data_IF_094727589995
#
_entry.id   IF_094727589995
#
_cell.length_a   1.000
_cell.length_b   1.000
_cell.length_c   1.000
_cell.angle_alpha   90.00
_cell.angle_beta   90.00
_cell.angle_gamma   90.00
#
_symmetry.space_group_name_H-M   'P 1'
#
loop_
_entity.id
_entity.type
_entity.pdbx_description
1 polymer ?
#
# COMPACT_ATOMS: atom_id res chain seq x y z
N UNK A 1 -2.26 3.30 21.88
CA UNK A 1 -2.48 3.39 20.31
C UNK A 1 -1.44 4.35 19.63
N UNK A 2 -1.01 3.59 18.53
CA UNK A 2 0.09 4.28 17.40
C UNK A 2 -0.41 4.98 16.18
N UNK A 3 -0.46 6.58 16.68
CA UNK A 3 -0.91 7.40 15.62
C UNK A 3 -0.18 6.61 14.22
N UNK A 4 -1.05 6.91 13.05
CA UNK A 4 -0.56 6.38 11.87
C UNK A 4 -0.08 7.60 11.53
N UNK A 5 0.75 7.89 10.87
CA UNK A 5 1.56 8.80 10.00
C UNK A 5 0.96 8.48 8.04
N UNK A 6 0.13 9.53 8.28
CA UNK A 6 -0.47 9.59 6.41
C UNK A 6 0.42 10.36 5.65
N UNK A 7 1.95 10.65 5.47
CA UNK A 7 2.96 10.83 4.94
C UNK A 7 3.39 10.07 3.87
N UNK A 8 3.01 8.91 4.57
CA UNK A 8 3.68 7.58 3.49
C UNK A 8 2.79 7.66 2.25
N UNK A 9 2.06 8.87 1.85
CA UNK A 9 1.64 8.60 0.67
C UNK A 9 2.04 9.33 -0.83
N UNK A 10 2.91 10.95 0.59
CA UNK A 10 4.01 11.63 -0.34
C UNK A 10 5.18 11.04 -1.08
N UNK A 11 5.50 10.01 -0.02
CA UNK A 11 6.36 9.41 -0.96
C UNK A 11 6.36 8.01 -2.18
N UNK A 12 4.90 7.81 -2.26
CA UNK A 12 4.25 6.98 -3.02
C UNK A 12 3.98 8.33 -4.49
N UNK A 13 3.74 9.57 -4.60
CA UNK A 13 3.26 10.56 -5.00
C UNK A 13 4.64 11.25 -5.57
N UNK A 14 5.65 11.37 -4.91
CA UNK A 14 6.93 11.90 -5.22
C UNK A 14 7.24 11.27 -6.57
N UNK A 15 7.46 9.53 -6.78
CA UNK A 15 7.84 9.34 -8.00
C UNK A 15 7.02 9.69 -9.27
N UNK A 16 5.69 9.59 -9.06
CA UNK A 16 4.38 10.21 -9.76
C UNK A 16 4.91 11.71 -10.59
N UNK A 17 4.98 12.87 -9.59
CA UNK A 17 4.93 14.20 -9.75
C UNK A 17 6.47 14.62 -10.33
N UNK A 18 7.32 13.92 -9.93
CA UNK A 18 8.96 14.49 -10.08
C UNK A 18 8.89 14.53 -11.95
N UNK A 19 9.10 13.49 -12.55
CA UNK A 19 9.16 13.91 -13.84
C UNK A 19 8.44 14.82 -14.40
N UNK A 20 7.06 15.34 -14.22
CA UNK A 20 6.31 16.00 -14.39
C UNK A 20 6.47 17.60 -14.56
N UNK A 21 6.91 17.60 -12.65
CA UNK A 21 7.85 19.34 -12.36
C UNK A 21 8.79 19.06 -13.26
N UNK A 22 9.66 18.06 -13.54
CA UNK A 22 10.81 18.64 -14.10
C UNK A 22 10.92 18.60 -15.95
N UNK A 23 9.98 17.95 -16.07
CA UNK A 23 9.24 18.47 -17.90
C UNK A 23 8.47 19.72 -17.68
N UNK A 24 8.81 20.88 -17.01
CA UNK A 24 8.34 22.45 -16.68
C UNK A 24 6.75 21.77 -17.15
N UNK A 25 6.03 21.00 -17.29
CA UNK A 25 4.55 21.06 -17.51
C UNK A 25 3.20 21.43 -16.37
N UNK A 26 3.75 21.70 -15.50
CA UNK A 26 3.32 21.96 -14.30
C UNK A 26 4.18 23.09 -13.50
N UNK A 27 3.43 24.43 -13.35
CA UNK A 27 4.53 25.49 -13.12
C UNK A 27 4.33 25.63 -11.35
N UNK A 28 5.94 25.44 -10.88
CA UNK A 28 6.01 25.06 -9.44
C UNK A 28 5.43 26.48 -8.25
N UNK A 29 6.25 27.75 -8.71
CA UNK A 29 5.36 28.90 -8.17
C UNK A 29 4.38 29.64 -8.81
N UNK A 30 3.81 30.32 -7.83
CA UNK A 30 2.46 31.38 -8.85
C UNK A 30 1.17 30.66 -8.03
N UNK A 31 0.01 31.52 -8.13
CA UNK A 31 -1.07 31.55 -7.86
C UNK A 31 -1.33 29.99 -8.18
N UNK A 32 -1.48 29.63 -9.18
CA UNK A 32 -1.87 27.83 -9.56
C UNK A 32 -0.71 27.17 -9.49
N UNK A 33 0.36 27.41 -8.33
CA UNK A 33 1.54 26.60 -8.63
C UNK A 33 1.60 25.40 -7.59
N UNK A 34 2.01 24.45 -8.02
CA UNK A 34 2.12 23.25 -7.58
C UNK A 34 2.17 23.17 -6.09
N UNK A 35 2.82 24.03 -5.98
CA UNK A 35 3.46 24.18 -4.36
C UNK A 35 2.55 24.79 -3.79
N UNK A 36 1.79 26.16 -3.59
CA UNK A 36 0.66 27.05 -3.11
C UNK A 36 -0.53 26.04 -2.84
N UNK A 37 -1.17 25.27 -4.07
CA UNK A 37 -2.51 24.25 -4.09
C UNK A 37 -1.73 22.97 -3.41
N UNK A 38 -0.67 22.75 -3.03
CA UNK A 38 -0.35 21.96 -2.16
C UNK A 38 -0.72 22.14 -0.80
N UNK A 39 0.15 23.55 -0.83
CA UNK A 39 0.31 24.02 0.70
C UNK A 39 -1.92 24.31 1.00
N UNK A 40 -2.28 25.15 0.53
CA UNK A 40 -4.26 24.77 0.14
C UNK A 40 -4.45 23.57 0.90
N UNK A 41 -4.71 22.39 -0.10
CA UNK A 41 -4.74 21.52 0.41
C UNK A 41 -4.07 20.97 1.54
N UNK A 42 -3.06 20.92 1.98
CA UNK A 42 -2.54 20.25 3.30
C UNK A 42 -3.54 20.95 4.68
N UNK A 43 -3.51 22.45 4.33
CA UNK A 43 -3.96 23.36 5.40
C UNK A 43 -5.81 22.59 5.70
N UNK A 44 -6.20 22.50 4.23
CA UNK A 44 -7.59 22.21 4.57
C UNK A 44 -7.48 20.82 5.34
N UNK A 45 -6.74 19.77 4.97
CA UNK A 45 -6.75 18.33 5.91
C UNK A 45 -6.51 18.15 7.08
N UNK A 46 -5.80 19.33 7.40
CA UNK A 46 -4.87 19.44 8.50
C UNK A 46 -6.26 20.01 9.09
N UNK A 47 -6.37 21.03 8.90
CA UNK A 47 -8.01 21.47 9.68
C UNK A 47 -8.90 20.44 9.81
N UNK A 48 -9.41 19.71 8.91
CA UNK A 48 -10.38 18.59 9.40
C UNK A 48 -9.80 17.30 10.46
N UNK A 49 -8.08 16.86 9.94
CA UNK A 49 -7.49 15.08 10.51
C UNK A 49 -7.60 16.35 11.94
N UNK A 50 -6.84 16.62 12.49
CA UNK A 50 -6.57 17.48 13.69
C UNK A 50 -7.51 17.28 14.84
N UNK A 51 -8.82 18.11 14.52
CA UNK A 51 -9.95 17.93 15.32
C UNK A 51 -10.42 16.55 15.53
N UNK A 52 -10.67 15.99 14.51
CA UNK A 52 -10.94 14.24 14.43
C UNK A 52 -10.08 13.51 15.17
N UNK A 53 -9.06 13.62 14.92
CA UNK A 53 -7.74 12.72 15.59
C UNK A 53 -7.68 13.28 17.17
N UNK A 54 -7.96 14.41 17.39
CA UNK A 54 -7.70 14.92 19.02
C UNK A 54 -8.84 14.70 19.67
N UNK A 55 -10.29 14.56 18.73
CA UNK A 55 -11.07 14.24 19.75
C UNK A 55 -11.18 12.39 20.02
N UNK A 56 -10.67 11.18 19.24
CA UNK A 56 -10.52 10.37 19.19
C UNK A 56 -9.41 9.68 19.92
N UNK A 57 -8.33 10.90 20.39
CA UNK A 57 -7.46 10.26 21.08
C UNK A 57 -7.74 10.89 22.53
N UNK A 58 -8.60 11.70 23.13
CA UNK A 58 -9.16 12.65 23.93
C UNK A 58 -8.02 13.95 24.18
N UNK A 59 -7.36 14.04 23.17
CA UNK A 59 -6.05 15.13 23.77
C UNK A 59 -5.77 15.86 22.29
N UNK A 60 -5.56 17.36 22.28
CA UNK A 60 -4.87 17.57 20.84
C UNK A 60 -3.45 17.15 20.66
N UNK A 61 -4.02 16.57 19.57
CA UNK A 61 -2.91 16.10 18.61
C UNK A 61 -3.04 15.71 17.20
N UNK A 62 -1.90 16.11 16.65
CA UNK A 62 -1.26 16.22 15.42
C UNK A 62 -0.61 14.89 15.29
N UNK A 63 -1.08 13.75 14.42
CA UNK A 63 -0.54 12.57 14.64
C UNK A 63 0.48 12.45 13.71
N UNK A 64 0.91 13.10 12.45
CA UNK A 64 2.31 13.22 11.90
C UNK A 64 3.19 13.76 12.45
N UNK A 65 3.32 15.11 13.27
CA UNK A 65 3.99 15.84 14.11
C UNK A 65 5.02 14.53 15.15
N UNK A 66 3.69 13.69 16.00
CA UNK A 66 4.55 12.97 17.03
C UNK A 66 4.83 11.83 16.20
N UNK A 67 5.16 11.31 15.34
CA UNK A 67 5.04 10.09 14.54
C UNK A 67 6.71 10.77 14.38
N UNK A 68 7.01 12.09 13.93
CA UNK A 68 8.13 12.86 13.50
C UNK A 68 8.90 12.94 14.88
N UNK A 69 8.15 13.71 15.42
CA UNK A 69 9.28 13.57 16.98
C UNK A 69 9.83 12.15 17.51
N UNK A 70 8.65 10.72 17.21
CA UNK A 70 9.16 10.05 17.84
C UNK A 70 10.55 8.90 16.89
N UNK A 71 10.39 9.13 15.56
CA UNK A 71 11.21 8.76 14.31
C UNK A 71 12.55 9.43 14.26
N UNK A 72 12.11 10.80 14.37
CA UNK A 72 13.68 11.64 13.69
C UNK A 72 14.42 12.11 15.10
N UNK A 73 13.67 13.10 16.18
CA UNK A 73 13.73 13.13 17.26
C UNK A 73 14.09 12.09 18.52
N UNK A 74 13.20 11.43 18.77
CA UNK A 74 14.36 10.59 19.48
C UNK A 74 14.30 9.07 19.05
N UNK A 75 14.94 8.71 18.11
CA UNK A 75 15.22 7.90 17.32
C UNK A 75 15.01 6.52 17.82
N UNK A 76 13.75 6.11 18.08
CA UNK A 76 12.71 5.20 18.90
C UNK A 76 12.20 3.93 18.11
N UNK A 77 12.19 4.73 16.85
CA UNK A 77 11.80 3.32 15.83
C UNK A 77 11.97 2.06 15.71
N UNK A 78 13.50 1.66 16.10
CA UNK A 78 13.76 0.21 16.51
C UNK A 78 12.88 -0.63 17.71
N UNK A 79 12.30 -0.17 18.75
CA UNK A 79 11.81 -0.38 20.36
C UNK A 79 10.43 -1.14 19.40
N UNK A 80 10.05 -0.51 18.09
CA UNK A 80 8.75 -1.63 17.44
C UNK A 80 9.72 -2.64 16.60
N UNK A 81 10.65 -3.30 16.64
CA UNK A 81 11.47 -4.50 16.29
C UNK A 81 12.00 -4.18 14.85
N UNK A 82 13.04 -4.62 14.22
CA UNK A 82 13.80 -3.93 13.38
C UNK A 82 13.57 -5.15 11.83
N UNK A 83 13.12 -5.21 11.10
CA UNK A 83 13.15 -6.54 9.77
C UNK A 83 14.47 -5.74 8.86
N UNK A 84 15.31 -6.76 8.30
CA UNK A 84 15.67 -6.59 7.22
C UNK A 84 15.39 -6.07 5.95
N UNK A 85 16.19 -5.14 5.19
CA UNK A 85 16.19 -3.83 3.85
C UNK A 85 14.85 -4.85 2.85
N UNK A 86 15.69 -6.03 2.81
CA UNK A 86 15.21 -7.18 2.11
C UNK A 86 13.61 -7.39 1.93
N UNK A 87 12.74 -7.17 3.84
CA UNK A 87 11.87 -7.92 4.09
C UNK A 87 10.72 -8.14 3.13
N UNK A 88 10.25 -6.94 2.62
CA UNK A 88 9.38 -6.55 1.92
C UNK A 88 9.17 -7.14 0.90
N UNK A 89 10.03 -7.83 -0.04
CA UNK A 89 10.11 -8.33 -1.10
C UNK A 89 10.15 -10.10 -0.90
N UNK A 90 11.14 -10.71 0.36
CA UNK A 90 10.65 -11.94 0.56
C UNK A 90 9.81 -12.68 1.63
N UNK A 91 8.90 -11.64 2.30
CA UNK A 91 8.00 -11.92 3.24
C UNK A 91 6.63 -11.27 3.11
N UNK A 92 6.53 -9.62 2.72
CA UNK A 92 5.31 -9.26 2.88
C UNK A 92 5.00 -9.17 1.48
N UNK A 93 5.63 -9.08 0.34
CA UNK A 93 5.10 -9.21 -1.35
C UNK A 93 4.43 -10.57 -1.41
N UNK A 94 4.93 -11.21 -1.20
CA UNK A 94 4.49 -12.86 -1.53
C UNK A 94 3.53 -13.42 -0.53
N UNK A 95 3.20 -13.05 0.58
CA UNK A 95 2.00 -13.03 1.57
C UNK A 95 0.90 -12.36 0.92
N UNK A 96 1.23 -11.05 0.90
CA UNK A 96 0.17 -10.02 0.31
C UNK A 96 -0.41 -10.92 -1.08
N UNK A 97 0.29 -10.85 -2.19
CA UNK A 97 0.00 -11.03 -3.49
C UNK A 97 -0.45 -12.22 -3.96
N UNK A 98 0.71 -13.33 -3.08
CA UNK A 98 0.04 -14.88 -3.22
C UNK A 98 0.05 -15.27 -4.46
N UNK A 99 -0.66 -15.61 -5.41
CA UNK A 99 -0.27 -16.04 -6.81
C UNK A 99 -0.15 -15.38 -7.80
N UNK A 100 -1.04 -14.15 -7.38
CA UNK A 100 -0.71 -12.55 -7.99
C UNK A 100 0.94 -12.12 -8.01
N UNK A 101 1.26 -12.48 -7.38
CA UNK A 101 2.89 -12.06 -7.50
C UNK A 101 3.31 -12.60 -9.38
N UNK A 102 3.54 -13.55 -9.31
CA UNK A 102 4.00 -14.43 -10.39
C UNK A 102 3.44 -13.76 -11.86
N UNK A 103 1.94 -13.39 -11.32
CA UNK A 103 1.40 -12.76 -12.91
C UNK A 103 1.87 -11.26 -13.13
N UNK A 104 1.74 -10.60 -11.93
CA UNK A 104 2.32 -9.41 -11.92
C UNK A 104 3.61 -9.27 -12.67
N UNK A 105 4.41 -9.91 -12.47
CA UNK A 105 6.07 -9.94 -12.77
C UNK A 105 6.23 -10.24 -14.42
N UNK A 106 5.33 -11.11 -15.05
CA UNK A 106 4.74 -11.73 -16.21
C UNK A 106 3.99 -10.70 -17.14
N UNK A 107 2.93 -9.86 -16.19
CA UNK A 107 2.31 -8.84 -16.79
C UNK A 107 3.63 -7.24 -17.57
N UNK A 108 4.47 -7.20 -16.55
CA UNK A 108 5.41 -6.49 -16.98
C UNK A 108 6.04 -6.84 -18.15
N UNK A 109 6.55 -7.98 -17.97
CA UNK A 109 6.91 -8.55 -19.44
C UNK A 109 6.22 -8.65 -21.08
N UNK A 110 5.09 -8.54 -20.43
CA UNK A 110 4.08 -8.25 -21.35
C UNK A 110 3.68 -7.16 -22.08
N UNK A 111 3.01 -6.20 -21.60
CA UNK A 111 2.98 -4.78 -21.76
C UNK A 111 4.13 -3.79 -21.14
N UNK A 112 4.72 -2.75 -22.01
CA UNK A 112 5.92 -2.12 -21.42
C UNK A 112 5.31 -0.83 -20.71
N UNK A 113 4.12 -0.55 -21.22
CA UNK A 113 3.61 0.49 -20.20
C UNK A 113 3.53 0.18 -18.71
N UNK A 114 3.22 -0.97 -18.66
CA UNK A 114 3.30 -1.48 -17.08
C UNK A 114 4.76 -1.10 -16.46
N UNK A 115 5.79 -1.39 -16.83
CA UNK A 115 6.92 -0.66 -16.56
C UNK A 115 6.82 0.17 -15.81
N UNK A 116 6.13 1.71 -16.33
CA UNK A 116 6.35 2.86 -15.31
C UNK A 116 5.76 2.76 -13.91
N UNK A 117 3.98 1.88 -13.88
CA UNK A 117 3.81 2.15 -12.78
C UNK A 117 4.25 0.75 -11.66
N UNK A 118 5.01 -0.07 -12.17
CA UNK A 118 5.42 -0.78 -11.52
C UNK A 118 6.74 -0.49 -11.02
N UNK A 119 7.46 0.23 -11.86
CA UNK A 119 8.35 1.33 -11.52
C UNK A 119 8.40 2.33 -10.15
N UNK A 120 7.17 2.85 -10.03
CA UNK A 120 6.14 3.28 -9.18
C UNK A 120 6.25 2.72 -7.97
N UNK A 121 5.85 1.77 -8.04
CA UNK A 121 5.62 0.89 -6.63
C UNK A 121 6.79 -0.22 -6.39
N UNK A 122 8.04 0.21 -7.37
CA UNK A 122 9.43 -1.00 -6.53
C UNK A 122 10.18 0.63 -5.97
N UNK A 123 10.07 1.79 -6.24
CA UNK A 123 10.77 3.00 -5.88
C UNK A 123 9.63 3.28 -4.48
N UNK A 124 8.19 3.21 -4.38
CA UNK A 124 8.13 3.54 -3.39
C UNK A 124 8.39 2.32 -2.32
N UNK A 125 8.78 0.87 -2.48
CA UNK A 125 9.34 -0.15 -1.48
C UNK A 125 10.26 0.06 -1.46
N UNK A 126 11.42 0.85 -2.06
CA UNK A 126 12.74 0.40 -2.14
C UNK A 126 13.06 1.47 -0.81
N UNK A 127 12.43 2.83 -1.45
CA UNK A 127 12.33 3.71 -0.31
C UNK A 127 11.68 3.49 1.28
N UNK A 128 10.99 2.88 1.24
CA UNK A 128 10.35 2.31 2.66
C UNK A 128 10.95 1.35 3.44
N UNK A 129 11.78 0.26 2.57
CA UNK A 129 12.94 -0.15 2.87
C UNK A 129 13.74 -0.41 3.88
N UNK A 130 14.34 1.09 4.31
CA UNK A 130 15.39 1.73 4.46
C UNK A 130 15.14 2.21 5.79
N UNK A 131 13.75 2.26 6.36
CA UNK A 131 13.12 2.43 7.69
C UNK A 131 13.45 0.99 8.31
N UNK A 132 14.42 0.83 10.01
CA UNK A 132 14.47 0.12 10.22
C UNK A 132 13.03 -1.43 10.63
N UNK A 133 11.90 -0.46 11.29
CA UNK A 133 10.54 -0.48 11.44
C UNK A 133 10.04 -1.03 10.20
N UNK A 134 9.83 -2.49 10.05
CA UNK A 134 8.97 -2.18 8.88
C UNK A 134 7.27 -3.09 9.15
N UNK A 135 6.00 -2.70 8.37
CA UNK A 135 4.92 -3.00 8.64
C UNK A 135 4.18 -3.29 7.57
N UNK A 136 3.13 -4.01 7.06
CA UNK A 136 2.70 -4.13 5.93
C UNK A 136 1.81 -2.73 5.32
N UNK A 137 1.10 -1.99 6.76
CA UNK A 137 0.22 -0.98 5.83
C UNK A 137 1.33 0.11 5.56
N UNK A 138 2.89 0.38 5.29
CA UNK A 138 3.49 1.27 4.99
C UNK A 138 3.52 1.04 3.84
N UNK A 139 3.17 0.01 3.06
CA UNK A 139 3.18 -0.38 1.77
C UNK A 139 2.19 -0.51 0.71
N UNK A 140 1.25 -0.93 1.32
CA UNK A 140 -0.19 -0.69 1.28
C UNK A 140 -0.78 -0.30 -0.16
N UNK A 141 -0.51 0.67 -0.34
CA UNK A 141 -0.77 1.36 -1.66
C UNK A 141 0.28 1.17 -2.91
N UNK A 142 1.12 0.67 -2.45
CA UNK A 142 1.90 -0.60 -3.72
C UNK A 142 1.22 -2.03 -4.33
N UNK A 143 0.39 -1.96 -3.52
CA UNK A 143 -0.74 -3.41 -4.10
C UNK A 143 -1.38 -3.07 -5.37
N UNK A 144 -2.20 -1.96 -5.83
CA UNK A 144 -3.15 -1.82 -6.58
C UNK A 144 -2.36 -1.88 -7.34
N UNK A 145 -0.89 -0.94 -7.49
CA UNK A 145 0.01 -0.70 -9.00
C UNK A 145 0.25 -2.22 -9.44
N UNK A 146 0.64 -2.88 -8.50
CA UNK A 146 1.45 -4.43 -8.63
C UNK A 146 0.03 -5.29 -9.39
N UNK A 147 -1.09 -5.17 -8.92
CA UNK A 147 -2.31 -5.86 -9.03
C UNK A 147 -2.55 -5.03 -10.29
N UNK A 148 -2.66 -4.20 -11.17
CA UNK A 148 -2.88 -3.97 -11.97
C UNK A 148 -2.15 -4.74 -13.72
N UNK A 149 -0.92 -5.18 -12.70
CA UNK A 149 0.00 -5.89 -13.91
C UNK A 149 -0.86 -6.93 -13.96
N UNK A 150 -1.10 -7.80 -13.12
CA UNK A 150 -1.34 -9.34 -12.92
C UNK A 150 -3.17 -8.72 -13.65
N UNK A 151 -3.37 -7.94 -13.32
CA UNK A 151 -4.88 -8.10 -14.06
C UNK A 151 -4.74 -7.43 -15.70
N UNK A 152 -3.83 -6.92 -16.02
CA UNK A 152 -3.67 -6.79 -17.47
C UNK A 152 -2.89 -8.23 -18.04
N UNK A 153 -2.36 -9.20 -17.47
CA UNK A 153 -1.92 -10.12 -17.40
C UNK A 153 -3.14 -11.45 -18.27
N UNK A 154 -4.05 -11.44 -17.08
CA UNK A 154 -4.92 -12.52 -16.98
C UNK A 154 -5.74 -11.24 -18.32
N UNK A 155 -6.39 -10.30 -18.61
CA UNK A 155 -7.07 -9.58 -19.54
C UNK A 155 -6.47 -10.36 -20.53
N UNK A 156 -5.24 -10.03 -21.26
CA UNK A 156 -4.54 -10.47 -22.28
C UNK A 156 -4.85 -12.16 -22.60
N UNK A 157 -4.76 -13.14 -21.55
CA UNK A 157 -4.69 -13.83 -21.56
C UNK A 157 -6.42 -14.90 -21.99
N UNK A 158 -7.51 -13.91 -21.07
CA UNK A 158 -9.09 -14.00 -21.56
C UNK A 158 -8.91 -13.71 -23.23
N UNK A 159 -8.30 -12.79 -23.84
CA UNK A 159 -8.80 -12.53 -24.91
C UNK A 159 -8.38 -13.07 -26.07
N UNK A 160 -7.32 -13.40 -25.64
CA UNK A 160 -6.51 -14.23 -26.91
C UNK A 160 -6.35 -16.14 -26.38
N UNK A 161 -7.82 -16.23 -25.40
CA UNK A 161 -7.97 -17.79 -25.22
C UNK A 161 -8.05 -18.70 -26.34
N UNK A 162 -8.46 -18.22 -27.54
CA UNK A 162 -9.08 -18.95 -28.49
C UNK A 162 -7.83 -19.24 -29.44
N UNK A 163 -6.61 -18.53 -29.47
CA UNK A 163 -5.52 -18.36 -30.79
C UNK A 163 -4.72 -18.89 -30.67
N UNK A 164 -4.09 -20.53 -29.30
CA UNK A 164 -3.54 -21.51 -29.44
C UNK A 164 -3.93 -22.29 -28.10
N UNK A 165 -3.65 -23.90 -28.12
CA UNK A 165 -3.76 -24.24 -26.90
C UNK A 165 -3.17 -23.93 -25.79
N UNK A 166 -1.77 -23.04 -25.62
CA UNK A 166 -0.79 -22.75 -24.59
C UNK A 166 -1.59 -21.68 -24.31
N UNK A 167 -2.37 -20.39 -24.92
CA UNK A 167 -2.82 -19.77 -24.43
C UNK A 167 -4.56 -20.03 -23.07
N UNK A 168 -4.74 -21.05 -23.70
CA UNK A 168 -5.98 -21.72 -23.00
C UNK A 168 -5.61 -22.07 -22.13
N UNK A 169 -4.69 -22.98 -21.61
CA UNK A 169 -3.52 -23.16 -20.51
C UNK A 169 -3.65 -22.31 -19.79
N UNK A 170 -2.73 -21.39 -20.47
CA UNK A 170 -2.50 -19.98 -19.29
C UNK A 170 -3.52 -19.32 -18.90
N UNK A 171 -5.16 -19.26 -19.81
CA UNK A 171 -6.02 -19.01 -19.31
C UNK A 171 -6.65 -19.30 -18.10
N UNK A 172 -6.80 -21.15 -18.29
CA UNK A 172 -7.30 -21.62 -17.26
C UNK A 172 -6.21 -21.16 -15.53
N UNK A 173 -5.00 -21.48 -16.16
CA UNK A 173 -4.10 -20.91 -14.99
C UNK A 173 -4.46 -20.03 -14.37
N UNK A 174 -4.78 -18.55 -14.93
CA UNK A 174 -5.74 -17.79 -14.57
C UNK A 174 -6.85 -17.43 -13.76
N UNK A 175 -7.59 -18.49 -14.21
CA UNK A 175 -8.90 -18.81 -13.07
C UNK A 175 -8.30 -19.64 -11.64
N UNK A 176 -7.59 -20.50 -12.00
CA UNK A 176 -7.16 -21.22 -11.22
C UNK A 176 -6.20 -20.39 -9.90
N UNK A 177 -5.61 -19.64 -10.73
CA UNK A 177 -4.83 -18.59 -9.73
C UNK A 177 -5.63 -17.71 -8.94
N UNK A 178 -6.97 -17.23 -9.13
CA UNK A 178 -8.00 -16.36 -8.64
C UNK A 178 -8.97 -17.08 -8.01
N UNK A 179 -8.61 -18.83 -7.65
CA UNK A 179 -9.37 -19.58 -6.49
C UNK A 179 -8.29 -19.76 -5.69
N UNK A 180 -7.02 -19.92 -5.89
CA UNK A 180 -5.85 -20.02 -5.10
C UNK A 180 -5.98 -18.52 -4.19
N UNK A 181 -6.20 -17.67 -4.72
CA UNK A 181 -6.07 -16.24 -3.69
C UNK A 181 -7.27 -15.76 -2.81
N UNK A 182 -8.15 -16.44 -3.79
CA UNK A 182 -9.81 -16.50 -2.31
C UNK A 182 -9.32 -17.45 -1.32
N UNK A 183 -8.73 -18.68 -1.87
CA UNK A 183 -8.52 -19.31 -0.40
C UNK A 183 -7.59 -19.06 0.74
N UNK A 184 -6.44 -18.41 0.00
CA UNK A 184 -4.86 -18.03 0.64
C UNK A 184 -5.95 -16.77 1.75
N UNK A 185 -6.27 -15.70 0.84
CA UNK A 185 -7.59 -14.56 1.69
C UNK A 185 -8.13 -15.27 2.86
N UNK A 186 -9.10 -16.38 2.42
CA UNK A 186 -10.14 -17.17 3.27
C UNK A 186 -8.97 -17.70 4.67
N UNK A 187 -7.83 -18.34 4.26
CA UNK A 187 -6.97 -18.87 5.35
C UNK A 187 -6.61 -17.72 6.35
N UNK A 188 -6.10 -17.01 5.74
CA UNK A 188 -5.64 -15.89 6.73
C UNK A 188 -6.29 -14.79 7.00
N UNK A 189 -7.84 -14.93 6.59
CA UNK A 189 -8.99 -14.06 7.18
C UNK A 189 -9.46 -14.93 8.54
N UNK A 190 -9.27 -15.99 8.40
CA UNK A 190 -9.59 -16.92 9.69
C UNK A 190 -8.80 -16.87 10.62
N UNK A 191 -7.15 -16.98 10.37
CA UNK A 191 -6.19 -16.84 11.05
C UNK A 191 -6.06 -15.49 11.76
N UNK A 192 -6.27 -14.31 11.34
CA UNK A 192 -6.34 -12.95 11.58
C UNK A 192 -7.76 -13.07 12.48
N UNK A 193 -8.64 -13.59 12.51
CA UNK A 193 -10.28 -13.22 13.19
C UNK A 193 -9.57 -14.20 14.65
N UNK A 194 -8.95 -15.38 14.92
CA UNK A 194 -8.65 -16.12 16.00
C UNK A 194 -7.36 -15.62 16.44
N UNK A 195 -6.69 -14.85 15.94
CA UNK A 195 -5.46 -13.68 16.72
C UNK A 195 -6.11 -12.79 17.19
N UNK A 196 -6.83 -11.88 16.80
CA UNK A 196 -7.71 -10.97 17.43
C UNK A 196 -8.68 -11.22 18.24
N UNK A 197 -8.28 -10.69 19.60
CA UNK A 197 -9.63 -11.14 20.38
C UNK A 197 -10.33 -9.97 20.50
N UNK A 198 -10.72 -8.97 19.48
CA UNK A 198 -11.61 -8.40 19.80
C UNK A 198 -13.01 -8.12 19.32
N UNK A 199 -13.43 -9.40 18.90
CA UNK A 199 -14.32 -10.28 17.96
C UNK A 199 -15.16 -11.08 19.22
N UNK A 200 -14.13 -11.47 20.29
CA UNK A 200 -14.52 -12.23 21.84
C UNK A 200 -14.90 -11.04 22.58
N UNK A 201 -14.26 -10.10 22.90
CA UNK A 201 -14.49 -9.06 23.83
C UNK A 201 -16.00 -8.25 23.03
N UNK A 202 -16.06 -8.05 22.00
CA UNK A 202 -17.65 -7.34 22.20
C UNK A 202 -19.04 -8.46 21.89
N UNK A 203 -18.40 -9.78 21.85
CA UNK A 203 -19.28 -11.28 22.39
C UNK A 203 -19.75 -10.50 23.47
N UNK A 204 -18.30 -10.96 24.25
CA UNK A 204 -18.70 -10.75 25.96
C UNK A 204 -18.97 -9.69 26.69
N UNK A 205 -18.63 -8.20 25.85
CA UNK A 205 -19.51 -6.83 26.07
C UNK A 205 -21.07 -7.17 25.75
N UNK A 206 -21.60 -7.68 24.34
CA UNK A 206 -22.73 -7.63 24.09
C UNK A 206 -23.64 -9.08 25.40
N UNK A 207 -22.77 -9.68 25.48
CA UNK A 207 -23.26 -11.24 26.48
C UNK A 207 -23.74 -9.97 27.99
N UNK A 208 -23.15 -9.21 28.46
CA UNK A 208 -22.76 -8.09 29.54
C UNK A 208 -23.80 -7.21 29.76
N UNK A 209 -24.67 -7.07 28.29
CA UNK A 209 -25.76 -5.97 28.24
C UNK A 209 -26.86 -6.41 27.87
N UNK A 210 -27.23 -7.67 27.58
CA UNK A 210 -28.50 -8.60 27.38
C UNK A 210 -28.67 -9.69 28.82
#
# INVERSE_FOLDING_TARGET
MKPVSRCELVLLFAPIFTPVLLSGRLPLFGWDGALLNGLRTAIQVLTISIPIDSLLWGRPIYPEFEVAVFNILKNRSHEYGVSPFLWYFYSCLPRALSASLPLAVLGVFLDRRLRKYMSIALIFILLYSVLPHKELRFIIYSFPLINLSAAVFCARMYINRQKSFGRRILYLGCCLHLIANLLATAAFLYAGARNYPGGDAIAHLQAFIT
#
